data_IF_349797604722
#
_entry.id   IF_349797604722
#
_cell.length_a   1.000
_cell.length_b   1.000
_cell.length_c   1.000
_cell.angle_alpha   90.00
_cell.angle_beta   90.00
_cell.angle_gamma   90.00
#
_symmetry.space_group_name_H-M   'P 1'
#
loop_
_entity.id
_entity.type
_entity.pdbx_description
1 polymer ?
#
# COMPACT_ATOMS: atom_id res chain seq x y z
N UNK A 1 -5.68 27.57 -4.73
CA UNK A 1 -6.07 27.39 -3.23
C UNK A 1 -6.82 25.85 -3.01
N UNK A 2 -5.51 24.94 -2.57
CA UNK A 2 -6.15 23.44 -2.52
C UNK A 2 -7.69 23.47 -1.60
N UNK A 3 -8.39 22.53 -2.09
CA UNK A 3 -9.84 22.39 -1.39
C UNK A 3 -9.81 21.70 0.10
N UNK A 4 -10.75 21.78 1.29
CA UNK A 4 -10.58 21.54 2.49
C UNK A 4 -10.39 19.90 2.02
N UNK A 5 -11.40 19.60 1.32
CA UNK A 5 -11.33 18.33 0.76
C UNK A 5 -10.14 17.15 0.37
N UNK A 6 -9.36 17.69 -0.34
CA UNK A 6 -7.72 17.67 -0.73
C UNK A 6 -6.90 17.10 0.25
N UNK A 7 -7.06 17.88 1.95
CA UNK A 7 -6.53 17.50 2.99
C UNK A 7 -7.30 16.40 3.65
N UNK A 8 -8.28 15.97 3.22
CA UNK A 8 -9.01 14.86 3.53
C UNK A 8 -8.44 13.49 2.81
N UNK A 9 -9.02 14.08 1.59
CA UNK A 9 -8.08 12.71 0.81
C UNK A 9 -6.76 12.31 1.36
N UNK A 10 -5.98 12.92 1.30
CA UNK A 10 -4.52 12.74 1.87
C UNK A 10 -4.52 12.03 2.88
N UNK A 11 -4.84 12.48 4.12
CA UNK A 11 -4.83 12.00 5.99
C UNK A 11 -5.65 10.68 5.23
N UNK A 12 -6.72 10.10 4.60
CA UNK A 12 -7.14 9.04 4.54
C UNK A 12 -6.52 8.35 3.58
N UNK A 13 -6.00 8.58 2.85
CA UNK A 13 -4.89 7.39 2.07
C UNK A 13 -3.41 7.50 2.71
N UNK A 14 -2.94 8.42 3.54
CA UNK A 14 -1.68 8.04 5.22
C UNK A 14 -2.37 6.96 6.11
N UNK A 15 -3.17 7.02 6.33
CA UNK A 15 -3.90 5.90 7.22
C UNK A 15 -3.80 4.74 6.70
N UNK A 16 -4.68 4.94 5.41
CA UNK A 16 -4.64 3.28 4.65
C UNK A 16 -3.46 2.52 4.47
N UNK A 17 -2.56 3.57 4.34
CA UNK A 17 -0.91 3.07 3.85
C UNK A 17 -0.54 2.23 5.49
N UNK A 18 -0.38 3.53 6.41
CA UNK A 18 0.21 2.72 7.33
C UNK A 18 -0.33 1.52 7.86
N UNK A 19 -2.21 1.60 8.02
CA UNK A 19 -3.01 -0.33 7.77
C UNK A 19 -2.36 -1.05 7.06
N UNK A 20 -2.20 -0.71 6.02
CA UNK A 20 -1.55 -1.64 4.79
C UNK A 20 0.52 -2.21 5.46
N UNK A 21 0.98 -0.93 6.19
CA UNK A 21 2.00 -1.49 6.42
C UNK A 21 2.00 -2.68 7.56
N UNK A 22 1.06 -2.13 8.39
CA UNK A 22 0.57 -2.69 9.43
C UNK A 22 0.46 -4.15 9.41
N UNK A 23 -0.51 -4.54 8.90
CA UNK A 23 -0.92 -5.84 7.99
C UNK A 23 0.17 -6.62 7.96
N UNK A 24 0.86 -6.37 7.36
CA UNK A 24 2.54 -6.61 6.47
C UNK A 24 3.34 -7.19 7.61
N UNK A 25 3.19 -5.77 8.55
CA UNK A 25 4.20 -5.86 10.01
C UNK A 25 3.67 -7.45 10.79
N UNK A 26 2.59 -7.19 10.83
CA UNK A 26 1.71 -8.39 11.48
C UNK A 26 1.49 -9.62 10.70
N UNK A 27 1.52 -9.68 9.45
CA UNK A 27 1.97 -11.61 8.71
C UNK A 27 3.20 -11.87 9.33
N UNK A 28 4.35 -10.97 9.11
CA UNK A 28 6.03 -11.16 9.84
C UNK A 28 6.05 -11.83 11.00
N UNK A 29 5.62 -10.77 12.30
CA UNK A 29 5.13 -11.46 13.44
C UNK A 29 4.42 -12.56 13.72
N UNK A 30 3.61 -13.05 13.27
CA UNK A 30 2.84 -14.15 13.05
C UNK A 30 3.82 -15.59 12.57
N UNK A 31 4.69 -15.03 11.54
CA UNK A 31 5.45 -16.19 11.21
C UNK A 31 6.81 -16.80 11.73
N UNK A 32 7.12 -15.57 12.75
CA UNK A 32 8.24 -15.80 13.45
C UNK A 32 7.76 -16.65 14.62
N UNK A 33 6.64 -16.02 15.35
CA UNK A 33 6.05 -16.40 16.53
C UNK A 33 4.95 -18.12 16.04
N UNK A 34 5.47 -18.90 15.06
CA UNK A 34 4.73 -19.71 14.40
C UNK A 34 2.75 -20.37 14.49
N UNK A 35 2.37 -18.76 14.83
CA UNK A 35 1.40 -18.50 15.11
C UNK A 35 0.54 -18.97 13.45
N UNK A 36 -0.77 -18.67 13.22
CA UNK A 36 -1.91 -19.01 12.08
C UNK A 36 -1.38 -17.61 11.06
N UNK A 37 -1.17 -17.90 9.73
CA UNK A 37 -0.59 -16.76 9.00
C UNK A 37 -1.54 -16.40 8.04
N UNK A 38 -2.02 -14.66 7.91
CA UNK A 38 -2.49 -14.61 7.46
C UNK A 38 -3.42 -14.89 6.16
N UNK A 39 -4.25 -14.95 5.61
CA UNK A 39 -4.04 -15.78 3.87
C UNK A 39 -3.43 -14.36 3.19
N UNK A 40 -3.35 -15.26 2.26
CA UNK A 40 -2.55 -14.04 1.03
C UNK A 40 -3.18 -13.10 0.06
N UNK A 41 -4.72 -13.89 0.06
CA UNK A 41 -5.44 -13.28 0.22
C UNK A 41 -5.56 -11.47 0.03
N UNK A 42 -5.53 -11.67 1.36
CA UNK A 42 -6.34 -10.61 2.84
C UNK A 42 -5.42 -9.31 2.25
N UNK A 43 -3.58 -10.23 2.41
CA UNK A 43 -2.51 -9.20 2.13
C UNK A 43 -2.76 -8.48 1.41
N UNK A 44 -3.15 -9.01 -0.17
CA UNK A 44 -3.15 -8.54 -1.58
C UNK A 44 -3.87 -7.57 -1.31
N UNK A 45 -5.32 -8.10 -0.78
CA UNK A 45 -6.29 -6.64 -0.86
C UNK A 45 -6.34 -5.38 0.03
N UNK A 46 -5.38 -5.41 1.14
CA UNK A 46 -4.70 -4.27 1.75
C UNK A 46 -3.57 -3.43 0.73
N UNK A 47 -2.73 -4.34 0.00
CA UNK A 47 -2.38 -3.84 -0.88
C UNK A 47 -2.58 -3.19 -2.03
N UNK A 48 -3.62 -3.51 -2.26
CA UNK A 48 -4.63 -2.44 -3.26
C UNK A 48 -4.88 -1.43 -3.03
N UNK A 49 -5.40 -1.68 -1.80
CA UNK A 49 -5.97 -0.19 -1.35
C UNK A 49 -4.81 0.87 -0.04
N UNK A 50 -3.29 0.25 0.31
CA UNK A 50 -2.43 0.96 0.65
C UNK A 50 -1.20 0.67 -0.09
N UNK A 51 -0.99 0.78 -1.46
CA UNK A 51 -0.02 0.28 -1.95
C UNK A 51 1.49 0.63 -1.51
N UNK A 52 1.72 1.86 -0.96
CA UNK A 52 2.99 2.16 -0.45
C UNK A 52 3.00 1.78 0.60
N UNK A 53 2.19 1.61 1.98
CA UNK A 53 2.40 0.78 2.88
C UNK A 53 2.56 -0.57 2.85
N UNK A 54 2.08 -1.13 1.49
CA UNK A 54 2.29 -3.05 1.57
C UNK A 54 3.92 -2.89 1.16
N UNK A 55 3.88 -2.10 0.14
CA UNK A 55 5.35 -1.76 -0.21
C UNK A 55 6.67 -1.58 0.43
N UNK A 56 6.59 -0.85 1.81
CA UNK A 56 7.04 -0.37 2.61
C UNK A 56 7.64 -1.81 3.46
N UNK A 57 6.44 -2.22 3.85
CA UNK A 57 6.20 -3.49 4.56
C UNK A 57 6.95 -4.84 4.23
N UNK A 58 6.53 -4.87 2.51
CA UNK A 58 7.50 -6.13 1.86
C UNK A 58 8.95 -5.58 1.81
N UNK A 59 9.23 -4.78 1.69
CA UNK A 59 10.72 -4.58 1.61
C UNK A 59 11.22 -4.59 2.68
N UNK A 60 11.32 -3.37 3.47
CA UNK A 60 11.53 -3.11 5.44
C UNK A 60 12.01 -5.07 5.55
N UNK A 61 10.43 -5.36 5.49
CA UNK A 61 10.19 -6.86 6.36
C UNK A 61 11.17 -7.82 5.59
N UNK A 62 11.54 -7.57 4.46
CA UNK A 62 12.04 -8.39 3.32
C UNK A 62 11.03 -9.92 3.24
N UNK A 63 9.88 -9.55 3.90
CA UNK A 63 8.46 -10.56 3.61
C UNK A 63 7.86 -10.84 2.46
N UNK A 64 8.37 -12.00 1.98
CA UNK A 64 7.45 -12.49 0.84
C UNK A 64 7.84 -11.50 -1.11
N UNK A 65 8.66 -10.39 -0.50
CA UNK A 65 9.47 -10.36 -1.74
C UNK A 65 9.86 -10.94 -3.24
N UNK A 66 10.16 -12.56 -2.95
CA UNK A 66 10.58 -13.44 -4.12
C UNK A 66 8.92 -13.86 -4.71
N UNK A 67 8.08 -13.79 -3.97
CA UNK A 67 6.19 -14.61 -4.24
C UNK A 67 6.03 -13.78 -5.59
N UNK A 68 5.85 -14.53 -6.72
CA UNK A 68 5.27 -14.08 -7.67
C UNK A 68 3.99 -12.95 -7.20
N UNK A 69 2.90 -13.69 -6.79
CA UNK A 69 1.61 -12.82 -6.31
C UNK A 69 1.90 -11.68 -5.72
N UNK A 70 2.78 -11.52 -5.02
CA UNK A 70 3.48 -9.81 -4.29
C UNK A 70 3.78 -9.34 -5.34
N UNK A 71 4.60 -9.51 -6.56
CA UNK A 71 5.16 -8.58 -7.72
C UNK A 71 3.59 -7.75 -7.94
N UNK A 72 2.49 -8.14 -7.73
CA UNK A 72 1.76 -7.36 -8.07
C UNK A 72 1.43 -6.08 -7.37
N UNK A 73 1.86 -5.66 -6.05
CA UNK A 73 1.90 -5.10 -5.24
C UNK A 73 2.65 -3.60 -5.87
N UNK A 74 3.47 -3.95 -7.23
CA UNK A 74 4.39 -3.03 -7.83
C UNK A 74 3.48 -2.71 -8.53
N UNK A 75 2.71 -3.26 -9.34
CA UNK A 75 1.36 -3.05 -10.03
C UNK A 75 0.51 -2.07 -9.73
N UNK A 76 0.18 -2.30 -8.28
CA UNK A 76 -1.24 -1.57 -7.71
C UNK A 76 -0.26 -0.42 -7.44
N UNK A 77 0.81 0.02 -7.24
CA UNK A 77 1.23 1.63 -6.85
C UNK A 77 1.31 2.24 -7.92
N UNK A 78 1.97 1.66 -9.08
CA UNK A 78 1.72 2.41 -10.19
C UNK A 78 0.59 2.65 -11.20
N UNK A 79 -0.30 2.01 -10.86
CA UNK A 79 -1.61 2.18 -10.85
C UNK A 79 -2.06 3.47 -10.39
N UNK A 80 -1.63 3.60 -9.17
CA UNK A 80 -2.20 4.57 -7.77
C UNK A 80 -1.38 6.24 -8.33
N UNK A 81 -0.04 5.95 -8.60
CA UNK A 81 1.09 6.67 -9.13
C UNK A 81 0.17 7.52 -10.50
N UNK A 82 -0.11 6.72 -11.56
CA UNK A 82 -0.67 7.18 -12.53
C UNK A 82 -1.86 7.38 -12.54
N UNK A 83 -2.76 7.19 -11.47
CA UNK A 83 -3.98 7.67 -11.59
C UNK A 83 -4.03 9.69 -10.54
N UNK A 84 -3.30 9.44 -9.34
CA UNK A 84 -2.68 10.40 -8.96
C UNK A 84 -2.03 11.82 -10.03
N UNK A 85 -1.22 11.36 -11.21
CA UNK A 85 -0.83 11.70 -11.83
C UNK A 85 -1.78 12.58 -12.73
N UNK A 86 -2.77 11.98 -13.16
CA UNK A 86 -3.90 12.17 -14.04
C UNK A 86 -4.59 13.12 -13.53
N UNK A 87 -4.54 13.34 -12.77
CA UNK A 87 -5.43 14.48 -11.79
C UNK A 87 -4.91 15.61 -11.29
N UNK A 88 -3.47 15.55 -11.22
CA UNK A 88 -2.23 16.40 -10.92
C UNK A 88 -1.76 17.48 -12.28
N UNK A 89 -1.77 16.52 -13.47
CA UNK A 89 -1.21 16.85 -14.82
C UNK A 89 -1.97 18.70 -14.80
N UNK A 90 -3.14 18.69 -15.18
CA UNK A 90 -4.02 20.06 -15.13
C UNK A 90 -3.38 21.12 -14.31
N UNK A 91 -2.82 20.54 -13.13
CA UNK A 91 -2.70 22.16 -12.27
C UNK A 91 -1.08 22.16 -12.47
N UNK A 92 -0.29 21.40 -13.05
CA UNK A 92 1.03 21.66 -13.75
C UNK A 92 1.00 22.16 -14.89
N UNK A 93 0.51 21.97 -15.52
CA UNK A 93 -0.06 22.78 -16.81
C UNK A 93 -0.69 24.43 -17.11
N UNK A 94 -0.82 24.47 -15.57
CA UNK A 94 -1.88 26.19 -15.85
C UNK A 94 -1.33 26.97 -14.95
#
# INVERSE_FOLDING_TARGET
>A
MIPDTTLIYLVLYAVLNIFSFLTFADDKLKAKNNSWRTSEKRLLIYAFVGPIGALAGMKLLRHKTHKIKFKIVYVFLLLHILVIGYYLMPFLTG
#
